data_IF_440808388902
#
_entry.id   IF_440808388902
#
_cell.length_a   1.000
_cell.length_b   1.000
_cell.length_c   1.000
_cell.angle_alpha   90.00
_cell.angle_beta   90.00
_cell.angle_gamma   90.00
#
_symmetry.space_group_name_H-M   'P 1'
#
loop_
_entity.id
_entity.type
_entity.pdbx_description
1 polymer ?
#
# COMPACT_ATOMS: atom_id res chain seq x y z
N UNK A 1 -68.65 -3.00 -25.32
CA UNK A 1 -68.54 -1.43 -26.16
C UNK A 1 -67.96 -1.11 -26.56
N UNK A 2 -67.98 -0.79 -27.82
CA UNK A 2 -67.32 0.41 -28.79
C UNK A 2 -67.20 1.78 -28.37
N UNK A 3 -66.27 2.60 -28.47
CA UNK A 3 -66.17 3.93 -29.27
C UNK A 3 -64.85 4.37 -29.41
N UNK A 4 -65.18 4.27 -31.10
CA UNK A 4 -63.40 4.72 -31.62
C UNK A 4 -64.21 6.95 -32.28
N UNK A 5 -62.61 7.41 -32.17
CA UNK A 5 -62.92 8.56 -32.55
C UNK A 5 -61.49 9.24 -33.10
N UNK A 6 -60.73 8.93 -33.97
CA UNK A 6 -61.04 9.63 -35.25
C UNK A 6 -60.23 10.86 -35.08
N UNK A 7 -58.73 11.06 -36.00
CA UNK A 7 -57.91 12.27 -36.45
C UNK A 7 -58.24 13.53 -36.72
N UNK A 8 -57.60 14.51 -36.41
CA UNK A 8 -57.51 14.94 -37.89
C UNK A 8 -55.96 14.92 -37.91
N UNK A 9 -55.46 15.22 -39.49
CA UNK A 9 -53.74 15.82 -40.19
C UNK A 9 -54.36 16.93 -40.39
N UNK A 10 -53.05 17.57 -40.22
CA UNK A 10 -53.10 18.91 -40.57
C UNK A 10 -51.22 19.19 -41.12
N UNK A 11 -51.15 18.96 -42.69
CA UNK A 11 -50.22 19.67 -43.32
C UNK A 11 -49.69 20.89 -43.04
N UNK A 12 -49.02 21.27 -42.48
CA UNK A 12 -47.66 22.35 -42.68
C UNK A 12 -46.29 22.03 -43.54
N UNK A 13 -46.26 23.26 -44.12
CA UNK A 13 -44.83 23.05 -45.58
C UNK A 13 -44.14 23.08 -45.17
N UNK A 14 -43.28 22.54 -46.34
CA UNK A 14 -41.76 22.93 -46.32
C UNK A 14 -41.39 24.53 -45.68
N UNK A 15 -40.10 24.73 -44.90
CA UNK A 15 -39.27 25.83 -44.88
C UNK A 15 -38.05 25.30 -44.77
N UNK A 16 -37.17 25.54 -45.81
CA UNK A 16 -35.66 25.50 -45.78
C UNK A 16 -34.99 26.37 -44.74
N UNK A 17 -34.45 26.36 -43.74
CA UNK A 17 -33.75 27.40 -43.24
C UNK A 17 -32.69 26.34 -42.45
N UNK A 18 -31.77 27.12 -43.45
CA UNK A 18 -29.74 26.18 -43.43
C UNK A 18 -29.17 26.54 -42.37
N UNK A 19 -29.15 25.08 -41.47
CA UNK A 19 -28.44 25.94 -40.23
C UNK A 19 -27.00 26.19 -40.05
N UNK A 20 -26.37 27.38 -39.57
CA UNK A 20 -25.57 27.50 -39.81
C UNK A 20 -23.97 26.63 -39.42
N UNK A 21 -23.10 26.49 -40.02
CA UNK A 21 -22.06 25.81 -39.62
C UNK A 21 -21.55 25.47 -38.44
N UNK A 22 -21.53 23.87 -37.82
CA UNK A 22 -21.40 23.76 -37.01
C UNK A 22 -19.09 24.06 -36.28
N UNK A 23 -19.17 25.14 -35.69
CA UNK A 23 -17.87 25.69 -35.33
C UNK A 23 -17.07 24.82 -34.64
N UNK A 24 -16.16 24.17 -35.43
CA UNK A 24 -15.13 23.25 -34.51
C UNK A 24 -14.64 23.57 -33.46
N UNK A 25 -15.39 23.18 -32.32
CA UNK A 25 -14.38 23.48 -31.36
C UNK A 25 -13.10 22.42 -31.08
N UNK A 26 -12.42 23.25 -31.53
CA UNK A 26 -10.90 22.06 -31.16
C UNK A 26 -10.74 21.75 -29.89
N UNK A 27 -10.83 20.42 -29.84
CA UNK A 27 -10.89 20.11 -28.51
C UNK A 27 -8.86 20.17 -28.28
N UNK A 28 -9.14 21.41 -27.58
CA UNK A 28 -7.61 22.49 -26.78
C UNK A 28 -7.00 20.55 -26.04
N UNK A 29 -6.21 19.83 -26.54
CA UNK A 29 -5.49 18.82 -25.81
C UNK A 29 -5.22 19.31 -24.84
N UNK A 30 -5.88 19.44 -23.10
CA UNK A 30 -5.28 19.99 -22.47
C UNK A 30 -3.69 19.00 -22.03
N UNK A 31 -3.36 20.33 -22.47
CA UNK A 31 -1.59 20.07 -22.04
C UNK A 31 -1.24 19.49 -20.46
N UNK A 32 -0.90 17.97 -20.49
CA UNK A 32 -0.76 17.26 -18.70
C UNK A 32 0.91 18.38 -18.37
N UNK A 33 0.20 19.35 -17.67
CA UNK A 33 1.09 20.50 -17.21
C UNK A 33 1.87 19.11 -16.10
N UNK A 34 2.95 18.96 -16.51
CA UNK A 34 4.09 18.48 -15.49
C UNK A 34 4.57 19.19 -14.14
N UNK A 35 3.70 18.87 -13.13
CA UNK A 35 4.25 19.60 -11.91
C UNK A 35 5.36 19.31 -11.99
N UNK A 36 6.50 20.70 -11.31
CA UNK A 36 7.64 20.15 -10.59
C UNK A 36 7.84 20.17 -9.17
N UNK A 37 9.22 20.12 -8.54
CA UNK A 37 9.25 20.27 -7.25
C UNK A 37 9.91 21.75 -7.37
N UNK A 38 9.97 22.31 -5.99
CA UNK A 38 10.74 23.78 -5.90
C UNK A 38 12.11 23.28 -5.38
N UNK A 39 13.55 23.71 -6.00
CA UNK A 39 14.43 23.13 -6.52
C UNK A 39 15.20 23.55 -5.74
N UNK A 40 14.92 25.15 -4.59
CA UNK A 40 15.69 25.25 -3.39
C UNK A 40 15.24 24.43 -2.04
N UNK A 41 13.51 24.57 -1.87
CA UNK A 41 13.08 23.32 -1.04
C UNK A 41 13.75 22.02 -1.06
N UNK A 42 14.04 21.78 -2.33
CA UNK A 42 14.33 20.33 -2.31
C UNK A 42 15.41 19.70 -1.66
N UNK A 43 16.73 20.72 -2.27
CA UNK A 43 17.95 20.92 -1.69
C UNK A 43 17.86 21.19 -0.27
N UNK A 44 17.48 22.07 0.37
CA UNK A 44 17.14 22.17 1.75
C UNK A 44 17.07 21.07 2.20
N UNK A 45 15.67 20.12 2.15
CA UNK A 45 15.43 18.94 2.17
C UNK A 45 16.45 17.85 2.42
N UNK A 46 17.19 17.85 0.53
CA UNK A 46 18.36 16.80 0.91
C UNK A 46 19.39 17.33 1.87
N UNK A 47 19.49 18.42 2.02
CA UNK A 47 20.57 18.92 3.07
C UNK A 47 20.43 18.35 4.32
N UNK A 48 18.72 18.64 5.15
CA UNK A 48 18.07 17.95 6.33
C UNK A 48 17.93 16.41 6.31
N UNK A 49 18.37 15.67 4.91
CA UNK A 49 18.13 14.59 4.99
C UNK A 49 19.61 13.74 5.34
N UNK A 50 20.43 14.45 4.41
CA UNK A 50 21.90 14.17 4.64
C UNK A 50 22.33 13.95 6.24
N UNK A 51 21.70 15.20 7.10
CA UNK A 51 22.02 15.17 8.45
C UNK A 51 21.61 14.21 9.34
N UNK A 52 20.62 13.12 8.68
CA UNK A 52 19.95 11.97 9.71
C UNK A 52 21.33 10.39 8.96
N UNK A 53 21.75 10.54 10.26
CA UNK A 53 22.84 9.36 10.27
C UNK A 53 22.30 7.69 9.50
N UNK A 54 20.99 7.77 9.27
CA UNK A 54 20.41 6.34 9.41
C UNK A 54 20.04 6.47 8.25
N UNK A 55 19.54 7.54 7.58
CA UNK A 55 18.97 7.67 5.89
C UNK A 55 20.10 7.00 4.96
N UNK A 56 19.68 6.07 4.26
CA UNK A 56 20.27 5.71 2.59
C UNK A 56 19.76 5.67 1.96
N UNK A 57 18.35 6.25 1.63
CA UNK A 57 17.98 6.30 0.29
C UNK A 57 16.45 7.34 0.33
N UNK A 58 16.24 8.37 -0.57
CA UNK A 58 14.96 9.67 -0.99
C UNK A 58 14.95 9.26 -2.55
N UNK A 59 13.91 8.96 -2.48
CA UNK A 59 13.33 8.98 -4.05
C UNK A 59 11.75 9.94 -3.92
N UNK A 60 11.93 10.83 -4.80
CA UNK A 60 10.66 11.80 -5.19
C UNK A 60 10.21 11.33 -6.17
N UNK A 61 8.86 10.85 -6.13
CA UNK A 61 8.23 10.55 -7.74
C UNK A 61 7.00 12.05 -7.46
N UNK A 62 6.69 12.14 -8.51
CA UNK A 62 5.07 13.31 -8.96
C UNK A 62 4.82 12.84 -10.21
N UNK A 63 3.35 12.48 -10.27
CA UNK A 63 2.65 12.20 -11.58
C UNK A 63 3.67 11.60 -12.59
N UNK A 64 3.82 9.88 -11.78
CA UNK A 64 4.86 9.15 -12.02
C UNK A 64 6.17 9.26 -13.09
N UNK A 65 6.75 10.51 -12.35
CA UNK A 65 8.01 11.08 -13.11
C UNK A 65 8.67 11.06 -11.68
N UNK A 66 9.84 10.41 -11.91
CA UNK A 66 11.15 10.42 -10.84
C UNK A 66 11.28 12.05 -10.87
N UNK A 67 11.81 12.76 -10.10
CA UNK A 67 11.94 14.43 -9.78
C UNK A 67 13.38 14.30 -8.73
N UNK A 68 13.45 13.69 -7.52
CA UNK A 68 14.30 13.36 -6.99
C UNK A 68 15.03 12.06 -6.57
N UNK A 69 15.98 11.59 -6.87
CA UNK A 69 17.07 10.71 -6.59
C UNK A 69 18.25 10.33 -5.26
N UNK A 70 18.41 10.17 -4.22
CA UNK A 70 19.63 10.40 -3.67
C UNK A 70 20.06 9.02 -2.37
N UNK A 71 21.56 9.41 -2.50
CA UNK A 71 21.77 8.13 -1.74
C UNK A 71 22.51 9.02 -1.13
N UNK A 72 22.28 8.13 0.89
CA UNK A 72 23.11 8.80 1.53
C UNK A 72 24.36 7.93 2.39
N UNK A 73 25.76 8.29 2.84
CA UNK A 73 26.08 7.89 4.16
C UNK A 73 26.56 6.34 3.45
N UNK A 74 26.81 6.28 2.35
CA UNK A 74 27.56 4.68 1.82
C UNK A 74 26.47 4.09 1.28
N UNK A 75 25.22 4.34 1.53
CA UNK A 75 24.22 3.56 1.22
C UNK A 75 24.07 2.12 -0.37
N UNK A 76 23.11 1.66 -0.10
CA UNK A 76 23.70 0.61 -1.26
C UNK A 76 23.00 1.16 -2.35
N UNK A 77 22.93 0.90 -3.75
CA UNK A 77 22.25 1.16 -4.42
C UNK A 77 20.70 1.06 -4.61
N UNK A 78 20.33 2.16 -5.43
CA UNK A 78 19.05 2.43 -5.62
C UNK A 78 17.69 1.25 -6.51
N UNK A 79 19.16 0.09 -6.90
CA UNK A 79 18.56 -0.96 -7.52
C UNK A 79 18.76 -2.21 -6.98
N UNK A 80 19.76 -1.97 -5.89
CA UNK A 80 19.82 -2.97 -4.61
C UNK A 80 19.00 -3.16 -3.69
N UNK A 81 18.45 -4.72 -3.75
CA UNK A 81 17.28 -4.97 -2.25
C UNK A 81 17.74 -5.00 -1.02
N UNK A 82 17.13 -3.96 -0.36
CA UNK A 82 17.22 -3.82 1.20
C UNK A 82 15.76 -4.70 1.63
N UNK A 83 16.23 -4.91 2.85
CA UNK A 83 15.32 -5.31 4.04
C UNK A 83 14.25 -4.65 4.35
N UNK A 84 12.93 -4.78 3.52
CA UNK A 84 11.87 -3.30 3.77
C UNK A 84 10.92 -3.55 5.54
N UNK A 85 11.68 -4.66 6.17
CA UNK A 85 10.59 -4.55 7.05
C UNK A 85 9.43 -4.72 7.23
N UNK A 86 8.45 -4.41 8.24
CA UNK A 86 7.55 -4.51 8.42
C UNK A 86 6.38 -4.16 7.07
N UNK A 87 7.13 -2.84 5.93
CA UNK A 87 6.58 -2.18 5.05
C UNK A 87 6.01 -3.44 4.39
N UNK A 88 6.52 -5.09 4.31
CA UNK A 88 5.84 -5.81 3.63
C UNK A 88 4.84 -6.48 3.48
N UNK A 89 4.15 -5.88 4.30
CA UNK A 89 3.34 -6.11 5.16
C UNK A 89 1.48 -5.64 3.92
N UNK A 90 2.28 -4.42 3.61
CA UNK A 90 1.40 -3.70 2.32
C UNK A 90 1.52 -4.15 0.96
N UNK A 91 2.46 -5.21 0.99
CA UNK A 91 2.90 -6.14 -0.20
C UNK A 91 1.84 -7.31 0.10
N UNK A 92 1.81 -8.13 0.85
CA UNK A 92 0.89 -9.06 1.53
C UNK A 92 -0.23 -8.46 1.31
N UNK A 93 -0.74 -7.61 1.32
CA UNK A 93 -2.12 -6.73 1.62
C UNK A 93 -2.60 -6.85 0.03
N UNK A 94 -1.80 -6.10 -1.12
CA UNK A 94 -1.42 -6.12 -2.42
C UNK A 94 -2.25 -7.75 -2.62
N UNK A 95 -1.21 -8.57 -2.44
CA UNK A 95 -1.33 -9.86 -2.62
C UNK A 95 -2.48 -10.43 -2.53
N UNK A 96 -3.00 -10.15 -1.34
CA UNK A 96 -4.56 -10.69 -1.05
C UNK A 96 -5.56 -10.32 -1.62
N UNK A 97 -5.54 -8.60 -1.85
CA UNK A 97 -6.34 -8.15 -2.96
C UNK A 97 -6.47 -8.55 -4.07
N UNK A 98 -5.16 -9.03 -5.30
CA UNK A 98 -5.18 -9.96 -6.03
C UNK A 98 -5.78 -11.52 -6.18
N UNK A 99 -5.80 -12.37 -4.83
CA UNK A 99 -6.03 -13.37 -4.36
C UNK A 99 -7.45 -13.69 -4.21
N UNK A 100 -8.29 -12.64 -3.61
CA UNK A 100 -9.20 -12.25 -4.14
C UNK A 100 -10.30 -12.12 -5.35
N UNK A 101 -9.50 -11.33 -6.04
CA UNK A 101 -10.01 -10.75 -7.35
C UNK A 101 -9.96 -11.87 -8.09
N UNK A 102 -8.65 -13.03 -8.30
CA UNK A 102 -8.52 -14.27 -8.75
C UNK A 102 -9.61 -15.21 -8.38
N UNK A 103 -10.19 -15.15 -7.49
CA UNK A 103 -10.97 -16.11 -6.94
C UNK A 103 -10.14 -17.28 -5.98
N UNK A 104 -9.32 -17.02 -5.53
CA UNK A 104 -8.13 -17.98 -4.35
C UNK A 104 -8.38 -17.95 -3.55
N UNK A 105 -8.84 -16.34 -2.63
CA UNK A 105 -9.44 -16.20 -1.69
C UNK A 105 -11.01 -15.61 -1.92
N UNK A 106 -11.94 -15.89 -1.21
CA UNK A 106 -13.49 -15.85 -1.18
C UNK A 106 -13.61 -14.55 -0.69
N UNK A 107 -12.82 -13.35 0.09
CA UNK A 107 -13.40 -12.52 0.38
C UNK A 107 -12.48 -11.80 1.80
N UNK A 108 -12.34 -10.65 1.93
CA UNK A 108 -11.93 -10.12 3.44
C UNK A 108 -12.68 -10.74 4.59
N UNK A 109 -14.02 -11.22 4.58
CA UNK A 109 -14.77 -12.06 5.84
C UNK A 109 -14.52 -13.27 5.79
N UNK A 110 -13.82 -14.06 4.78
CA UNK A 110 -13.66 -15.39 4.80
C UNK A 110 -12.68 -16.01 5.93
N UNK A 111 -13.43 -16.61 6.93
CA UNK A 111 -12.48 -17.37 8.18
C UNK A 111 -11.55 -17.58 8.23
N UNK A 112 -10.50 -17.83 8.65
CA UNK A 112 -9.24 -18.14 8.38
C UNK A 112 -8.91 -19.35 8.76
N UNK A 113 -9.41 -20.09 9.44
CA UNK A 113 -9.53 -21.32 9.76
C UNK A 113 -10.04 -22.01 8.38
N UNK A 114 -11.15 -21.78 7.35
CA UNK A 114 -10.82 -22.08 6.60
C UNK A 114 -10.17 -22.78 5.32
N UNK A 115 -9.05 -22.16 5.59
CA UNK A 115 -7.84 -22.53 5.21
C UNK A 115 -6.32 -23.17 5.77
N UNK A 116 -7.04 -22.74 7.15
CA UNK A 116 -5.61 -22.74 7.74
C UNK A 116 -6.05 -24.12 9.42
N UNK A 117 -7.11 -23.91 9.19
CA UNK A 117 -8.05 -25.36 10.11
C UNK A 117 -7.03 -26.60 10.79
N UNK A 118 -6.54 -26.72 9.67
CA UNK A 118 -5.39 -28.14 10.26
C UNK A 118 -4.88 -27.64 10.88
N UNK A 119 -4.20 -26.46 11.18
CA UNK A 119 -2.79 -25.92 12.08
C UNK A 119 -4.11 -25.16 13.51
N UNK A 120 -4.92 -25.24 13.38
CA UNK A 120 -5.50 -24.84 14.48
C UNK A 120 -5.21 -25.72 15.78
N UNK A 121 -5.15 -25.13 16.71
CA UNK A 121 -4.94 -26.13 18.20
C UNK A 121 -6.07 -26.92 18.29
N UNK A 122 -5.98 -28.10 18.95
CA UNK A 122 -7.02 -29.03 19.19
C UNK A 122 -8.23 -29.12 19.89
N UNK A 123 -7.93 -28.18 20.93
CA UNK A 123 -9.54 -27.18 21.64
C UNK A 123 -9.10 -25.84 21.10
N UNK A 124 -9.63 -25.46 19.85
CA UNK A 124 -9.18 -23.81 19.59
C UNK A 124 -10.56 -22.92 20.18
N UNK A 125 -10.09 -21.94 21.15
CA UNK A 125 -11.10 -20.56 21.39
C UNK A 125 -12.02 -20.45 20.29
N UNK A 126 -13.42 -20.75 20.60
CA UNK A 126 -14.41 -20.26 19.91
C UNK A 126 -13.91 -19.22 18.54
N UNK A 127 -13.78 -18.14 19.13
CA UNK A 127 -13.20 -16.70 18.52
C UNK A 127 -12.24 -17.53 17.41
N UNK A 128 -11.79 -17.98 17.19
CA UNK A 128 -11.00 -18.50 15.98
C UNK A 128 -11.77 -18.57 14.74
N UNK A 129 -12.93 -19.55 14.94
CA UNK A 129 -13.72 -19.50 14.13
C UNK A 129 -13.99 -18.48 13.24
N UNK A 130 -14.58 -17.62 14.44
CA UNK A 130 -14.80 -15.79 13.81
C UNK A 130 -14.21 -14.95 13.47
N UNK A 131 -12.40 -15.07 13.32
CA UNK A 131 -11.40 -14.53 12.91
C UNK A 131 -11.54 -14.99 11.33
N UNK A 132 -11.05 -13.25 10.55
CA UNK A 132 -11.10 -13.35 9.40
C UNK A 132 -10.27 -13.20 8.51
N UNK A 133 -9.85 -13.14 6.92
CA UNK A 133 -9.25 -12.03 6.55
C UNK A 133 -8.70 -11.05 6.70
N UNK A 134 -9.71 -10.21 6.85
CA UNK A 134 -10.21 -8.62 6.90
C UNK A 134 -9.75 -8.31 8.55
N UNK A 135 -9.92 -9.28 9.62
CA UNK A 135 -8.88 -9.40 11.02
C UNK A 135 -7.74 -9.03 10.94
N UNK A 136 -7.12 -10.02 10.16
CA UNK A 136 -5.38 -10.66 10.29
C UNK A 136 -4.82 -9.20 9.38
N UNK A 137 -6.11 -8.52 8.13
CA UNK A 137 -5.70 -7.55 7.53
C UNK A 137 -5.15 -5.97 8.36
N UNK A 138 -6.02 -6.09 9.25
CA UNK A 138 -6.63 -4.90 9.91
C UNK A 138 -5.64 -4.60 11.31
N UNK A 139 -4.92 -5.88 11.97
CA UNK A 139 -4.78 -6.11 12.64
C UNK A 139 -5.17 -6.11 13.79
N UNK A 140 -6.71 -7.02 13.52
CA UNK A 140 -7.55 -7.01 14.86
C UNK A 140 -8.03 -8.62 14.65
N UNK A 141 -6.91 -9.30 14.86
CA UNK A 141 -7.17 -10.44 14.79
C UNK A 141 -7.99 -10.78 16.69
N UNK A 142 -7.51 -10.06 17.23
CA UNK A 142 -7.69 -10.24 18.69
C UNK A 142 -6.75 -11.48 19.37
N UNK A 143 -5.95 -11.96 18.91
CA UNK A 143 -5.45 -12.98 19.12
C UNK A 143 -3.49 -12.04 19.91
N UNK A 144 -3.34 -12.55 20.74
CA UNK A 144 -1.83 -12.11 21.44
C UNK A 144 -0.87 -11.79 20.62
N UNK A 145 -0.44 -10.60 20.05
CA UNK A 145 0.46 -10.32 19.37
C UNK A 145 1.92 -11.20 18.88
N UNK A 146 2.35 -11.60 18.42
CA UNK A 146 3.75 -12.20 18.03
C UNK A 146 4.77 -11.04 17.52
N UNK A 147 5.01 -9.84 17.61
CA UNK A 147 5.31 -8.74 17.71
C UNK A 147 5.87 -8.25 18.91
N UNK A 148 6.96 -7.68 18.75
CA UNK A 148 7.92 -6.68 20.03
C UNK A 148 8.41 -8.19 20.78
N UNK A 149 8.06 -8.26 22.18
CA UNK A 149 9.13 -9.51 23.30
C UNK A 149 8.78 -10.32 22.84
N UNK A 150 7.56 -11.06 22.10
CA UNK A 150 7.15 -11.96 21.56
C UNK A 150 7.74 -12.26 20.34
N UNK A 151 7.96 -11.88 19.27
CA UNK A 151 9.06 -12.08 18.20
C UNK A 151 9.71 -12.80 18.52
N UNK A 152 10.59 -13.05 19.10
CA UNK A 152 11.80 -14.10 18.71
C UNK A 152 11.58 -15.42 19.93
N UNK A 153 10.57 -15.38 20.52
CA UNK A 153 9.70 -16.97 21.07
C UNK A 153 8.95 -17.37 19.75
N UNK A 154 8.38 -16.56 19.08
CA UNK A 154 7.53 -17.15 17.67
C UNK A 154 8.62 -17.43 16.91
N UNK A 155 9.44 -16.66 16.64
CA UNK A 155 10.10 -17.47 14.82
C UNK A 155 11.18 -18.51 15.30
N UNK A 156 11.35 -18.81 16.82
CA UNK A 156 11.86 -20.01 17.17
C UNK A 156 10.92 -21.07 17.39
N UNK A 157 9.53 -20.94 17.19
CA UNK A 157 8.83 -22.09 16.93
C UNK A 157 8.85 -23.54 16.27
N UNK A 158 8.79 -24.29 16.61
CA UNK A 158 9.03 -25.43 15.22
C UNK A 158 7.73 -25.51 14.25
N UNK A 159 6.47 -24.22 14.39
CA UNK A 159 5.16 -24.33 13.49
C UNK A 159 4.73 -22.67 13.49
N UNK A 160 5.41 -21.78 12.65
CA UNK A 160 4.95 -20.50 12.87
C UNK A 160 3.57 -20.07 12.73
N UNK A 161 2.62 -21.28 11.89
CA UNK A 161 1.85 -20.78 11.53
C UNK A 161 0.66 -21.39 12.92
N UNK A 162 1.08 -22.37 13.11
CA UNK A 162 0.43 -22.88 14.12
C UNK A 162 0.84 -22.73 15.44
N UNK A 163 1.79 -21.71 15.59
CA UNK A 163 1.91 -21.32 17.11
C UNK A 163 1.45 -19.81 17.44
N UNK A 164 1.44 -19.26 15.58
CA UNK A 164 0.42 -17.75 16.36
C UNK A 164 -0.80 -18.07 16.11
N UNK A 165 -1.79 -19.10 15.38
CA UNK A 165 -3.12 -19.29 16.16
C UNK A 165 -3.39 -20.11 17.17
N UNK A 166 -2.30 -20.40 18.00
CA UNK A 166 -2.59 -20.84 19.75
C UNK A 166 -2.55 -19.79 20.42
N UNK A 167 -1.96 -18.51 20.08
CA UNK A 167 -1.50 -17.49 20.62
C UNK A 167 -3.51 -17.38 21.46
N UNK A 168 -3.43 -17.09 22.94
CA UNK A 168 -4.44 -17.02 23.81
C UNK A 168 -5.51 -15.58 22.91
N UNK A 169 -6.47 -15.97 22.90
CA UNK A 169 -7.02 -14.44 22.64
C UNK A 169 -7.20 -13.52 23.79
N UNK A 170 -6.92 -11.95 23.61
CA UNK A 170 -6.67 -11.11 24.61
C UNK A 170 -7.78 -10.05 24.13
N UNK A 171 -8.91 -10.08 22.87
CA UNK A 171 -9.53 -9.41 22.70
C UNK A 171 -10.80 -9.96 21.59
N UNK A 172 -11.46 -9.58 21.06
CA UNK A 172 -13.01 -9.92 19.93
C UNK A 172 -11.97 -9.87 18.86
N UNK A 173 -12.21 -10.72 17.48
CA UNK A 173 -12.09 -10.50 16.39
C UNK A 173 -12.47 -9.03 15.87
N UNK A 174 -11.81 -8.31 15.46
CA UNK A 174 -12.24 -6.70 15.01
C UNK A 174 -12.31 -6.04 15.93
N UNK A 175 -11.83 -5.94 17.13
CA UNK A 175 -11.25 -4.82 17.91
C UNK A 175 -10.26 -4.31 18.08
N UNK A 176 -9.92 -3.80 19.47
CA UNK A 176 -8.26 -2.70 18.75
C UNK A 176 -7.38 -3.56 18.00
N UNK A 177 -6.27 -2.67 17.97
CA UNK A 177 -5.20 -2.99 17.12
C UNK A 177 -4.17 -3.45 17.85
N UNK A 178 -4.14 -5.01 17.76
CA UNK A 178 -2.82 -5.74 18.20
C UNK A 178 -1.77 -5.94 17.18
N UNK A 179 -0.80 -5.10 16.53
CA UNK A 179 -0.10 -4.77 15.66
C UNK A 179 0.87 -6.12 15.59
N UNK A 180 0.67 -7.37 14.73
CA UNK A 180 0.86 -8.64 14.94
C UNK A 180 1.62 -9.02 13.48
N UNK A 181 3.01 -9.35 13.41
CA UNK A 181 3.64 -9.73 12.16
C UNK A 181 2.84 -11.71 12.01
N UNK A 182 2.80 -12.20 13.07
CA UNK A 182 2.43 -13.27 12.53
C UNK A 182 0.87 -13.29 12.10
N UNK A 183 0.21 -11.95 11.87
CA UNK A 183 -1.21 -12.05 11.24
C UNK A 183 -0.87 -12.41 9.68
N UNK A 184 0.07 -11.38 9.55
CA UNK A 184 0.69 -11.07 7.97
C UNK A 184 1.52 -12.48 7.70
N UNK A 185 1.77 -12.91 8.51
CA UNK A 185 2.22 -14.49 8.01
C UNK A 185 0.86 -15.44 8.05
N UNK A 186 -0.23 -15.23 8.83
CA UNK A 186 -1.56 -16.31 8.51
C UNK A 186 -1.87 -16.15 7.02
N UNK A 187 -1.47 -14.35 6.71
CA UNK A 187 -2.15 -14.21 5.41
C UNK A 187 -1.28 -14.99 4.35
N UNK A 188 0.40 -14.99 4.13
CA UNK A 188 1.53 -15.80 3.56
C UNK A 188 1.07 -16.82 3.33
N UNK A 189 0.44 -17.96 5.02
CA UNK A 189 0.01 -19.32 4.81
C UNK A 189 -1.70 -19.43 4.44
N UNK A 190 -2.13 -18.57 4.09
CA UNK A 190 -3.36 -18.79 3.35
C UNK A 190 -3.17 -18.58 1.62
N UNK A 191 -2.33 -17.35 1.24
CA UNK A 191 -1.87 -17.25 -0.19
C UNK A 191 -1.52 -18.52 -0.29
N UNK A 192 -0.87 -19.24 0.39
CA UNK A 192 0.46 -20.77 -0.55
C UNK A 192 -0.76 -22.01 -0.34
N UNK A 193 -1.70 -21.71 0.88
CA UNK A 193 -2.69 -23.08 0.63
C UNK A 193 -3.59 -23.04 -0.41
N UNK A 194 -4.52 -21.97 0.14
CA UNK A 194 -4.98 -21.96 -1.11
C UNK A 194 -5.18 -21.71 -2.32
N UNK A 195 -3.64 -21.35 -2.69
CA UNK A 195 -3.33 -20.96 -4.33
C UNK A 195 -2.74 -22.24 -4.67
N UNK A 196 -1.96 -23.00 -3.95
CA UNK A 196 -1.12 -24.32 -4.26
C UNK A 196 0.35 -23.72 -4.85
N UNK A 197 0.69 -22.46 -4.88
CA UNK A 197 2.26 -21.74 -4.81
C UNK A 197 2.84 -21.19 -3.71
N UNK A 198 4.03 -20.64 -3.49
CA UNK A 198 4.46 -20.74 -2.80
C UNK A 198 4.41 -19.04 -2.93
N UNK A 199 4.70 -18.35 -1.64
CA UNK A 199 4.19 -16.84 -1.65
C UNK A 199 5.06 -15.93 -2.66
N UNK A 200 6.43 -16.27 -2.49
CA UNK A 200 7.37 -16.09 -3.68
C UNK A 200 7.59 -16.25 -4.78
N UNK A 201 6.32 -17.25 -5.32
CA UNK A 201 6.01 -17.50 -7.09
C UNK A 201 4.64 -16.77 -6.78
N UNK A 202 3.85 -16.21 -5.95
CA UNK A 202 2.90 -15.27 -6.27
C UNK A 202 3.01 -14.32 -6.27
N UNK A 203 3.87 -13.78 -5.54
CA UNK A 203 4.75 -11.58 -5.29
C UNK A 203 5.53 -11.82 -6.58
N UNK A 204 6.14 -12.97 -7.16
CA UNK A 204 6.82 -12.66 -8.97
C UNK A 204 6.00 -12.54 -9.91
N UNK A 205 4.93 -14.02 -10.12
CA UNK A 205 3.58 -13.45 -10.57
C UNK A 205 2.66 -12.33 -10.92
N UNK A 206 2.39 -12.05 -9.29
CA UNK A 206 1.17 -10.90 -9.44
C UNK A 206 1.42 -9.53 -9.53
N UNK A 207 2.91 -9.11 -9.27
CA UNK A 207 3.54 -8.01 -8.71
C UNK A 207 4.81 -7.72 -9.22
N UNK A 208 5.78 -8.91 -9.34
CA UNK A 208 7.28 -8.90 -9.95
C UNK A 208 7.31 -8.37 -11.29
N UNK A 209 6.65 -9.46 -12.10
CA UNK A 209 6.63 -9.42 -13.34
C UNK A 209 5.86 -8.45 -14.10
N UNK A 210 4.45 -7.87 -13.67
CA UNK A 210 3.36 -6.75 -14.29
C UNK A 210 3.85 -5.61 -13.68
N UNK A 211 4.79 -5.43 -12.61
CA UNK A 211 5.19 -4.13 -12.21
C UNK A 211 7.00 -4.22 -12.97
N UNK A 212 7.48 -4.65 -13.52
CA UNK A 212 8.87 -4.86 -14.27
C UNK A 212 10.02 -4.70 -13.17
N UNK A 213 9.34 -5.38 -11.67
CA UNK A 213 10.64 -5.39 -10.15
C UNK A 213 11.30 -6.98 -10.11
N UNK A 214 12.36 -6.73 -9.54
CA UNK A 214 12.86 -8.23 -9.14
C UNK A 214 12.43 -8.24 -7.58
N UNK A 215 12.14 -9.56 -7.42
CA UNK A 215 11.77 -9.87 -6.37
C UNK A 215 12.73 -11.02 -5.64
N UNK A 216 13.49 -10.78 -4.76
CA UNK A 216 14.45 -11.78 -4.51
C UNK A 216 13.92 -12.44 -3.42
N UNK A 217 14.57 -14.04 -3.64
CA UNK A 217 14.30 -15.20 -1.83
C UNK A 217 14.84 -14.37 -0.94
N UNK A 218 13.34 -14.34 0.05
CA UNK A 218 13.55 -13.91 1.48
C UNK A 218 13.17 -15.19 2.74
N UNK A 219 13.37 -15.34 3.60
CA UNK A 219 13.17 -16.03 4.90
C UNK A 219 11.55 -16.65 4.82
N UNK A 220 11.97 -17.94 4.84
CA UNK A 220 10.48 -19.12 4.92
C UNK A 220 10.46 -19.49 6.53
N UNK A 221 9.18 -20.14 7.04
CA UNK A 221 9.41 -20.44 7.88
C UNK A 221 9.89 -22.09 8.08
N UNK A 222 9.70 -23.13 8.80
CA UNK A 222 10.15 -24.22 8.53
C UNK A 222 9.14 -25.48 8.06
N UNK A 223 7.97 -25.10 7.29
CA UNK A 223 6.98 -25.36 6.81
C UNK A 223 7.19 -24.98 5.03
N UNK A 224 7.99 -23.89 5.31
CA UNK A 224 8.27 -23.25 3.75
C UNK A 224 7.56 -22.05 3.17
N UNK A 225 6.48 -21.64 4.53
CA UNK A 225 5.66 -20.29 3.74
C UNK A 225 6.81 -19.51 4.54
N UNK A 226 6.98 -18.56 3.07
CA UNK A 226 7.53 -17.28 3.08
C UNK A 226 7.00 -16.34 4.02
N UNK A 227 8.03 -15.82 4.51
CA UNK A 227 7.26 -14.92 5.80
C UNK A 227 6.50 -13.41 5.14
N UNK A 228 5.41 -13.63 5.96
CA UNK A 228 4.93 -12.78 5.59
C UNK A 228 4.59 -11.63 6.39
N UNK A 229 4.94 -10.26 6.27
CA UNK A 229 5.24 -8.85 6.84
C UNK A 229 6.67 -8.73 7.55
N UNK A 230 7.82 -9.68 7.36
CA UNK A 230 9.08 -8.90 7.31
C UNK A 230 10.27 -9.74 6.65
N UNK A 231 11.25 -9.58 6.97
CA UNK A 231 12.84 -10.16 6.24
C UNK A 231 12.35 -9.85 4.16
N UNK A 232 10.81 -9.46 3.68
CA UNK A 232 11.43 -8.94 2.55
C UNK A 232 12.14 -7.85 1.80
N UNK A 233 12.58 -8.36 0.58
CA UNK A 233 13.41 -7.29 0.19
C UNK A 233 13.00 -6.92 -1.42
N UNK A 234 13.42 -5.51 -1.13
CA UNK A 234 13.19 -4.96 -2.73
C UNK A 234 14.11 -3.76 -2.36
N UNK A 235 14.00 -2.99 -3.82
CA UNK A 235 14.98 -2.18 -3.83
C UNK A 235 14.00 -0.68 -3.88
N UNK A 236 14.61 0.19 -3.47
CA UNK A 236 14.00 1.64 -3.42
C UNK A 236 13.54 1.55 -4.76
N UNK A 237 14.12 1.80 -5.80
CA UNK A 237 13.07 1.89 -7.20
C UNK A 237 11.68 1.23 -7.55
N UNK A 238 12.35 -0.36 -6.80
CA UNK A 238 10.78 -1.20 -6.76
C UNK A 238 10.21 -0.61 -6.00
N UNK A 239 10.28 -0.39 -4.59
CA UNK A 239 9.10 0.40 -3.62
C UNK A 239 8.83 1.61 -4.23
N UNK A 240 9.57 2.57 -4.95
CA UNK A 240 8.74 3.67 -5.81
C UNK A 240 7.62 2.80 -6.74
N UNK A 241 7.58 1.82 -7.56
CA UNK A 241 6.82 1.27 -8.31
C UNK A 241 5.83 0.96 -7.87
N UNK A 242 6.13 0.38 -6.73
CA UNK A 242 4.76 -0.34 -5.87
C UNK A 242 4.13 0.97 -5.45
N UNK A 243 4.52 1.82 -4.75
CA UNK A 243 4.10 2.84 -4.18
C UNK A 243 3.01 3.66 -5.40
N UNK A 244 3.72 3.51 -6.64
CA UNK A 244 3.15 4.06 -7.50
C UNK A 244 1.60 3.28 -8.46
N UNK A 245 2.20 2.02 -8.05
CA UNK A 245 0.40 1.16 -8.23
C UNK A 245 -0.61 1.52 -7.80
N UNK A 246 -0.20 1.88 -6.33
CA UNK A 246 -1.32 2.42 -5.68
C UNK A 246 -2.10 3.74 -6.14
N UNK A 247 -0.80 5.06 -5.76
CA UNK A 247 -1.32 5.99 -6.68
C UNK A 247 -1.92 6.42 -7.69
N UNK A 248 -1.61 5.18 -8.38
CA UNK A 248 -2.42 5.18 -9.71
C UNK A 248 -3.90 4.35 -9.66
N UNK A 249 -4.14 4.13 -8.98
CA UNK A 249 -6.15 3.21 -8.79
C UNK A 249 -5.44 1.79 -9.64
N UNK A 250 -3.87 1.04 -8.93
CA UNK A 250 -3.92 0.07 -9.39
C UNK A 250 -3.83 -0.37 -11.21
N UNK A 251 -3.53 0.82 -12.00
CA UNK A 251 -2.99 0.57 -13.56
C UNK A 251 -1.97 0.77 -13.63
N UNK A 252 -0.73 0.15 -14.03
CA UNK A 252 0.47 0.88 -13.83
C UNK A 252 1.00 -0.10 -15.88
N UNK A 253 1.27 1.20 -16.67
CA UNK A 253 1.83 0.80 -18.19
C UNK A 253 0.95 0.56 -19.30
N UNK A 254 -0.70 0.97 -18.81
CA UNK A 254 -1.92 0.72 -18.80
C UNK A 254 -2.54 -0.50 -18.73
N UNK A 255 -2.51 -1.10 -17.75
CA UNK A 255 -2.25 -2.45 -17.51
C UNK A 255 -2.68 -2.90 -15.87
N UNK A 256 -3.77 -3.38 -15.46
CA UNK A 256 -4.70 -3.22 -14.33
C UNK A 256 -4.09 -4.28 -13.51
N UNK A 257 -3.29 -4.23 -12.39
CA UNK A 257 -2.88 -5.22 -11.42
C UNK A 257 -3.60 -5.40 -10.33
N UNK A 258 -4.42 -4.17 -10.27
CA UNK A 258 -4.56 -4.73 -8.40
C UNK A 258 -6.23 -3.62 -8.44
N UNK A 259 -7.09 -4.07 -8.28
CA UNK A 259 -8.16 -2.94 -8.11
C UNK A 259 -8.37 -1.77 -7.88
N UNK A 260 -9.29 -0.78 -8.16
CA UNK A 260 -9.51 0.65 -7.32
C UNK A 260 -9.95 0.40 -6.07
N UNK A 261 -11.20 -0.64 -6.09
CA UNK A 261 -11.79 -1.09 -4.96
C UNK A 261 -11.11 -1.40 -3.50
N UNK A 262 -10.07 -2.66 -4.01
CA UNK A 262 -8.96 -3.20 -3.54
C UNK A 262 -8.26 -1.79 -2.61
N UNK A 263 -7.90 -0.92 -3.43
CA UNK A 263 -7.00 0.45 -3.05
C UNK A 263 -7.55 0.93 -1.91
N UNK A 264 -8.97 1.47 -1.85
CA UNK A 264 -9.80 1.69 -1.61
C UNK A 264 -10.56 1.41 0.16
N UNK A 265 -10.47 -0.04 -0.26
CA UNK A 265 -10.72 -0.43 0.96
C UNK A 265 -9.65 -0.70 1.73
N UNK A 266 -8.11 -0.63 1.41
CA UNK A 266 -6.52 -0.96 1.88
C UNK A 266 -6.77 0.39 2.73
N UNK A 267 -7.30 1.84 2.14
CA UNK A 267 -6.90 3.05 2.54
C UNK A 267 -8.27 3.32 3.47
N UNK A 268 -9.46 2.76 3.69
CA UNK A 268 -10.24 3.05 4.63
C UNK A 268 -9.65 2.54 6.67
N UNK A 269 -9.86 3.34 7.19
CA UNK A 269 -9.47 3.35 8.63
C UNK A 269 -10.27 2.26 8.81
N UNK A 270 -9.80 1.31 9.92
CA UNK A 270 -10.80 0.54 10.56
C UNK A 270 -10.15 0.31 11.97
N UNK A 271 -8.77 1.24 12.52
CA UNK A 271 -8.25 0.94 13.99
C UNK A 271 -7.31 1.84 13.68
N UNK A 272 -6.92 2.03 15.20
CA UNK A 272 -5.74 3.19 15.39
C UNK A 272 -4.71 2.42 16.06
N UNK A 273 -2.94 3.22 16.05
CA UNK A 273 -2.41 2.64 16.62
C UNK A 273 -1.90 3.30 17.80
N UNK A 274 -1.97 2.36 18.58
CA UNK A 274 -1.76 2.65 20.18
C UNK A 274 -0.36 3.51 20.74
N UNK A 275 0.29 3.51 19.44
CA UNK A 275 1.92 3.84 19.70
C UNK A 275 1.99 4.87 18.71
N UNK A 276 1.50 5.09 17.79
CA UNK A 276 1.55 6.36 16.91
C UNK A 276 0.22 7.02 16.64
N UNK A 277 -1.08 7.20 17.22
CA UNK A 277 -2.31 7.51 17.32
C UNK A 277 -2.29 7.48 15.73
N UNK A 278 -1.82 7.44 14.60
CA UNK A 278 -2.23 7.16 13.24
C UNK A 278 -3.04 6.15 13.07
N UNK A 279 -4.44 6.23 12.10
CA UNK A 279 -5.19 5.45 11.61
C UNK A 279 -4.16 4.30 10.81
N UNK A 280 -5.36 3.04 10.32
CA UNK A 280 -4.47 1.80 10.15
C UNK A 280 -5.91 0.58 9.04
N UNK A 281 -5.59 1.02 8.03
CA UNK A 281 -6.42 0.21 7.20
C UNK A 281 -6.04 -1.23 6.37
N UNK A 282 -5.43 -1.81 5.75
CA UNK A 282 -5.54 -2.76 5.58
C UNK A 282 -4.44 -3.17 4.59
N UNK A 283 -3.21 -3.14 5.55
CA UNK A 283 -1.84 -2.80 5.74
C UNK A 283 -0.53 -1.65 5.40
N UNK A 284 -1.91 -0.43 5.54
CA UNK A 284 -1.49 0.66 5.72
C UNK A 284 -1.77 1.87 6.75
N UNK A 285 -0.93 2.62 6.81
CA UNK A 285 -0.79 3.64 7.71
C UNK A 285 -1.36 4.75 7.26
N UNK A 286 -2.63 5.16 7.70
CA UNK A 286 -3.18 6.40 7.22
C UNK A 286 -3.04 7.85 8.04
N UNK A 287 -2.64 8.43 7.34
CA UNK A 287 -2.44 9.82 8.15
C UNK A 287 -2.48 11.23 7.16
N UNK A 288 -1.56 12.23 7.48
CA UNK A 288 -1.40 13.53 7.10
C UNK A 288 -0.01 14.47 7.10
N UNK A 289 0.49 14.68 5.74
CA UNK A 289 1.45 14.98 6.09
C UNK A 289 1.28 17.09 5.61
N UNK A 290 1.78 18.08 5.96
CA UNK A 290 1.88 19.47 5.55
C UNK A 290 0.22 19.56 5.17
N UNK A 291 -0.98 18.75 5.90
CA UNK A 291 -2.12 19.52 5.41
C UNK A 291 -2.74 18.41 4.48
N UNK A 292 -2.00 17.54 3.91
CA UNK A 292 -2.34 16.66 2.98
C UNK A 292 -2.58 14.86 3.10
N UNK A 293 -3.77 14.29 2.79
CA UNK A 293 -3.66 13.52 3.12
C UNK A 293 -2.95 12.12 2.60
N UNK A 294 -1.95 11.29 3.92
CA UNK A 294 -0.90 10.35 3.30
C UNK A 294 -1.68 9.10 3.76
N UNK A 295 -0.89 8.27 2.86
CA UNK A 295 -1.00 6.59 3.11
C UNK A 295 0.11 6.69 2.85
N UNK A 296 0.69 5.59 3.99
CA UNK A 296 2.30 5.03 4.18
C UNK A 296 2.53 3.59 4.64
N UNK A 297 3.40 2.76 3.99
CA UNK A 297 3.53 1.83 4.44
C UNK A 297 5.09 1.59 5.17
N UNK A 298 5.05 0.98 6.46
CA UNK A 298 6.15 1.45 7.36
C UNK A 298 6.88 0.26 7.97
N UNK A 299 7.49 0.27 7.84
CA UNK A 299 9.05 -0.67 8.16
C UNK A 299 10.05 -0.45 9.22
N UNK A 300 10.21 -1.06 10.46
CA UNK A 300 11.00 -0.73 11.52
C UNK A 300 12.48 -0.02 10.90
N UNK A 301 12.92 0.90 11.56
CA UNK A 301 13.89 1.50 11.53
C UNK A 301 14.15 2.59 9.94
N UNK A 302 12.96 2.57 9.82
CA UNK A 302 12.82 4.20 8.71
C UNK A 302 12.92 3.43 7.00
N UNK A 303 11.85 2.93 6.78
CA UNK A 303 11.66 1.74 5.25
C UNK A 303 10.37 2.29 5.28
N UNK A 304 10.26 3.36 4.17
CA UNK A 304 8.94 3.92 3.96
C UNK A 304 8.60 4.23 2.43
N UNK A 305 7.31 3.89 2.80
CA UNK A 305 6.79 4.42 1.08
C UNK A 305 5.30 5.17 1.70
N UNK A 306 5.86 6.91 1.06
CA UNK A 306 4.51 7.28 1.03
C UNK A 306 4.18 7.66 0.04
N UNK A 307 2.74 7.82 -0.22
CA UNK A 307 1.29 8.48 -1.27
C UNK A 307 0.75 9.47 -0.74
N UNK A 308 0.45 10.48 -0.80
CA UNK A 308 0.07 11.77 -0.98
C UNK A 308 -0.77 12.00 -2.47
N UNK A 309 -2.14 11.24 -2.62
CA UNK A 309 -2.18 11.65 -4.08
C UNK A 309 -2.91 12.88 -4.61
N UNK A 310 -3.54 13.52 -3.80
CA UNK A 310 -3.96 14.98 -3.91
C UNK A 310 -2.85 15.97 -4.68
N UNK A 311 -1.51 15.59 -4.31
CA UNK A 311 -0.43 16.05 -4.97
C UNK A 311 0.57 15.31 -5.99
N UNK A 312 0.09 14.06 -6.53
CA UNK A 312 0.45 13.22 -7.23
C UNK A 312 2.06 12.35 -6.75
N UNK A 313 2.04 12.89 -5.18
CA UNK A 313 3.30 12.00 -5.01
C UNK A 313 3.37 10.51 -4.21
N UNK A 314 4.97 10.15 -4.72
CA UNK A 314 5.32 9.02 -4.23
C UNK A 314 6.14 9.10 -3.24
N UNK A 315 6.59 9.26 -2.22
CA UNK A 315 8.07 9.18 -1.50
C UNK A 315 8.56 7.86 -1.10
N UNK A 316 9.67 7.64 -1.26
CA UNK A 316 10.35 6.43 -0.46
C UNK A 316 11.84 6.74 -0.05
N UNK A 317 11.68 6.24 1.17
CA UNK A 317 13.04 6.56 2.29
C UNK A 317 13.06 5.42 2.81
N UNK A 318 14.58 5.07 2.40
CA UNK A 318 15.18 3.22 3.43
C UNK A 318 16.38 3.87 4.02
N UNK A 319 16.71 3.02 5.71
CA UNK A 319 17.06 3.33 6.35
C UNK A 319 17.80 2.35 6.68
N UNK A 320 19.04 2.27 7.73
CA UNK A 320 19.74 1.55 8.28
C UNK A 320 18.67 0.99 9.57
N UNK A 321 18.09 -0.11 9.51
CA UNK A 321 17.12 -0.19 10.52
C UNK A 321 18.08 -0.38 12.06
N UNK A 322 19.72 -0.68 12.39
CA UNK A 322 19.89 -1.02 13.22
C UNK A 322 20.82 0.23 13.84
N UNK A 323 20.07 0.65 14.95
CA UNK A 323 20.16 2.01 15.82
C UNK A 323 18.88 2.28 16.97
N UNK A 324 19.29 2.97 17.51
CA UNK A 324 18.26 3.22 18.74
C UNK A 324 17.00 3.47 18.17
N UNK A 325 15.97 2.50 19.40
CA UNK A 325 14.36 2.31 19.38
C UNK A 325 13.89 3.91 20.27
N UNK A 326 14.32 5.26 19.66
CA UNK A 326 13.56 6.36 20.48
C UNK A 326 12.93 7.14 19.48
N UNK A 327 12.22 6.32 18.19
CA UNK A 327 11.68 7.42 17.12
C UNK A 327 11.55 8.13 16.66
N UNK A 328 12.67 9.13 17.12
CA UNK A 328 13.39 10.26 16.61
C UNK A 328 14.23 10.41 14.91
N UNK A 329 14.54 9.35 14.77
CA UNK A 329 14.87 8.90 13.51
C UNK A 329 13.42 8.95 12.57
N UNK A 330 12.47 8.12 12.69
CA UNK A 330 10.80 7.92 12.49
C UNK A 330 10.19 9.16 11.94
N UNK A 331 10.24 10.53 13.22
CA UNK A 331 9.88 11.61 13.16
C UNK A 331 10.42 12.78 12.33
N UNK A 332 11.71 12.41 12.27
CA UNK A 332 12.66 13.25 11.31
C UNK A 332 11.96 12.92 9.64
N UNK A 333 11.69 11.34 9.52
CA UNK A 333 11.38 11.04 8.02
C UNK A 333 10.32 11.56 8.21
N UNK A 334 9.37 11.34 9.06
CA UNK A 334 7.86 12.54 8.61
C UNK A 334 7.99 13.72 8.15
N UNK A 335 8.81 14.31 9.16
CA UNK A 335 9.08 15.79 9.26
C UNK A 335 9.54 15.84 7.80
N UNK A 336 10.62 15.59 6.85
CA UNK A 336 11.68 15.63 5.62
C UNK A 336 10.26 15.76 4.81
N UNK A 337 8.81 14.39 5.01
CA UNK A 337 8.13 14.92 4.16
C UNK A 337 6.92 15.99 4.28
N UNK A 338 6.34 16.18 4.92
CA UNK A 338 5.83 17.34 5.71
C UNK A 338 6.06 18.84 5.36
N UNK A 339 7.29 19.13 6.32
CA UNK A 339 8.05 20.36 5.73
C UNK A 339 8.89 20.18 4.95
N UNK A 340 9.31 19.60 4.10
CA UNK A 340 10.31 19.64 2.91
C UNK A 340 9.95 19.63 1.68
N UNK A 341 9.27 18.15 1.55
CA UNK A 341 8.82 17.63 -0.21
C UNK A 341 7.21 18.24 -0.20
N UNK A 342 6.52 17.95 0.55
CA UNK A 342 5.48 18.84 0.27
C UNK A 342 5.08 19.95 0.17
N UNK A 343 5.85 21.07 0.83
CA UNK A 343 5.86 22.31 0.61
C UNK A 343 6.86 22.54 -1.12
N UNK A 344 7.86 21.58 -1.25
CA UNK A 344 8.65 21.97 -2.45
C UNK A 344 7.06 21.24 -3.82
N UNK A 345 6.47 20.74 -3.27
CA UNK A 345 5.73 20.01 -4.30
C UNK A 345 4.06 21.26 -4.76
N UNK A 346 4.11 21.89 -3.48
CA UNK A 346 2.74 23.07 -4.15
C UNK A 346 3.61 24.21 -4.30
N UNK A 347 4.82 24.94 -4.22
CA UNK A 347 5.35 25.67 -5.07
C UNK A 347 5.88 25.42 -6.35
N UNK A 348 6.53 24.25 -6.56
CA UNK A 348 6.04 24.00 -7.70
C UNK A 348 5.46 23.68 -9.06
N UNK A 349 3.87 23.97 -8.72
CA UNK A 349 2.70 23.94 -8.73
C UNK A 349 2.47 24.99 -9.26
N UNK A 350 3.16 26.55 -8.65
CA UNK A 350 2.72 27.60 -8.86
C UNK A 350 4.10 27.88 -10.02
N UNK A 351 4.73 27.80 -9.57
CA UNK A 351 5.84 28.15 -10.62
C UNK A 351 5.40 27.91 -11.79
N UNK A 352 4.94 26.76 -12.57
CA UNK A 352 4.11 26.28 -13.71
C UNK A 352 3.07 27.38 -13.91
N UNK A 353 2.27 27.23 -13.45
CA UNK A 353 1.41 28.16 -13.54
C UNK A 353 1.35 29.91 -13.97
N UNK A 354 2.58 30.55 -13.85
CA UNK A 354 3.53 32.06 -13.72
C UNK A 354 3.98 32.27 -15.44
N UNK A 355 4.54 30.87 -15.67
CA UNK A 355 5.45 30.56 -17.09
C UNK A 355 4.73 30.39 -17.98
N UNK A 356 3.20 30.47 -18.28
CA UNK A 356 2.32 30.22 -19.49
C UNK A 356 1.33 31.54 -19.27
#
# INVERSE_FOLDING_TARGET
MRWAWVLPVSLFACGCDAAPPASERGSAGAAVRTQGLDAEMMARTVASAERLPRIRALLVLRDGRTLAEHRFHGGPSLDQPVNIKSASKSVISAMVGIAIEKGVLRGVDQPVVSVLGRDAPANPDPRLARMTVGNLLSMQAGLERTSGPFYGRWVSSPNWVRSALARPFVDEPGGAMLYSTGNTHLLSAMLTRASGKTTLQLAREWLGQPLGITIPVWPADPQGVYFGGNEMRLSPRALARFGELYRLGGVIDGRRILSASWIARSWTPRTVSPWSGGQYGYGWFIGEAGGHPVRFAWGYGGQMIYIVPDLGLTVVMTSDPNGARDGAHIDALHRLLADGIVPAALRGATTAKVAS
#
